data_IF_821475318723
#
_entry.id   IF_821475318723
#
_cell.length_a   1.000
_cell.length_b   1.000
_cell.length_c   1.000
_cell.angle_alpha   90.00
_cell.angle_beta   90.00
_cell.angle_gamma   90.00
#
_symmetry.space_group_name_H-M   'P 1'
#
loop_
_entity.id
_entity.type
_entity.pdbx_description
1 polymer ?
#
# COMPACT_ATOMS: atom_id res chain seq x y z
N UNK A 1 2.77 -10.66 6.83
CA UNK A 1 2.66 -9.53 7.08
C UNK A 1 2.35 -8.82 5.71
N UNK A 2 1.77 -9.87 4.74
CA UNK A 2 1.05 -9.78 3.19
C UNK A 2 0.04 -8.45 3.98
N UNK A 3 -1.01 -9.68 4.25
CA UNK A 3 -2.29 -9.00 4.55
C UNK A 3 -1.78 -7.92 5.32
N UNK A 4 -1.83 -8.02 6.32
CA UNK A 4 -1.39 -6.52 7.12
C UNK A 4 -1.26 -5.49 6.23
N UNK A 5 -0.23 -5.33 5.39
CA UNK A 5 -0.05 -3.89 4.11
C UNK A 5 -1.02 -3.99 3.25
N UNK A 6 -1.92 -4.76 2.57
CA UNK A 6 -2.60 -4.87 1.73
C UNK A 6 -3.85 -4.23 2.26
N UNK A 7 -4.55 -4.52 3.67
CA UNK A 7 -5.10 -4.02 4.56
C UNK A 7 -5.30 -2.88 4.75
N UNK A 8 -4.10 -2.45 5.53
CA UNK A 8 -3.99 -1.04 5.78
C UNK A 8 -4.25 -0.21 4.83
N UNK A 9 -3.40 -0.84 3.45
CA UNK A 9 -3.69 0.25 2.01
C UNK A 9 -4.73 0.53 1.58
N UNK A 10 -5.30 -0.88 1.62
CA UNK A 10 -6.93 -0.62 1.14
C UNK A 10 -7.58 0.05 2.35
N UNK A 11 -7.75 -0.09 3.66
CA UNK A 11 -8.37 0.80 4.41
C UNK A 11 -8.10 2.12 4.52
N UNK A 12 -7.13 2.63 4.67
CA UNK A 12 -6.30 3.96 4.78
C UNK A 12 -6.81 4.50 3.87
N UNK A 13 -6.63 4.56 2.16
CA UNK A 13 -6.85 4.93 1.19
C UNK A 13 -8.48 4.80 1.17
N UNK A 14 -9.41 3.89 1.81
CA UNK A 14 -10.89 3.78 1.59
C UNK A 14 -11.60 4.75 2.52
N UNK A 15 -10.58 5.44 3.86
CA UNK A 15 -11.75 6.22 4.66
C UNK A 15 -10.99 7.51 4.19
N UNK A 16 -10.16 7.65 3.98
CA UNK A 16 -9.51 9.09 3.50
C UNK A 16 -10.22 9.11 2.52
N UNK A 17 -9.88 8.39 0.73
CA UNK A 17 -10.58 9.36 -0.51
C UNK A 17 -11.73 9.05 -0.51
N UNK A 18 -12.69 7.81 0.42
CA UNK A 18 -14.09 7.77 -0.11
C UNK A 18 -13.94 6.95 -0.95
N UNK A 19 -15.17 7.14 -1.56
CA UNK A 19 -15.84 6.01 -3.24
C UNK A 19 -15.10 6.59 -4.34
N UNK A 20 -13.88 7.51 -3.93
CA UNK A 20 -13.13 8.16 -5.49
C UNK A 20 -12.15 6.82 -6.62
N UNK A 21 -12.30 7.22 -7.90
CA UNK A 21 -12.18 5.98 -8.55
C UNK A 21 -11.01 5.38 -8.79
N UNK A 22 -10.67 5.51 -7.54
CA UNK A 22 -8.94 4.53 -7.31
C UNK A 22 -9.00 2.87 -7.67
N UNK A 23 -7.78 2.08 -8.14
CA UNK A 23 -8.03 1.25 -8.22
C UNK A 23 -7.38 1.12 -6.76
N UNK A 24 -7.67 -0.15 -5.63
CA UNK A 24 -7.58 -0.09 -4.45
C UNK A 24 -6.54 -1.60 -4.86
N UNK A 25 -7.35 -2.29 -5.87
CA UNK A 25 -5.97 -3.46 -6.45
C UNK A 25 -4.70 -3.24 -6.39
N UNK A 26 -4.77 -1.70 -7.04
CA UNK A 26 -3.48 -1.28 -6.97
C UNK A 26 -2.33 -0.74 -6.00
N UNK A 27 -3.18 -0.13 -5.04
CA UNK A 27 -2.85 0.40 -3.84
C UNK A 27 -2.15 -0.73 -3.22
N UNK A 28 -3.23 -2.15 -3.11
CA UNK A 28 -2.64 -3.08 -2.35
C UNK A 28 -1.43 -3.31 -2.96
N UNK A 29 -0.91 -3.89 -4.22
CA UNK A 29 -0.16 -3.89 -4.64
C UNK A 29 1.01 -3.19 -4.54
N UNK A 30 0.96 -1.74 -4.67
CA UNK A 30 1.65 -0.96 -4.50
C UNK A 30 2.61 -0.90 -2.60
N UNK A 31 1.69 -1.16 -1.44
CA UNK A 31 1.92 -1.71 -0.72
C UNK A 31 2.67 -2.90 -0.16
N UNK A 32 2.55 -3.58 -1.15
CA UNK A 32 3.38 -5.15 -0.58
C UNK A 32 4.57 -4.93 -1.91
N UNK A 33 4.87 -4.05 -2.37
CA UNK A 33 6.24 -4.05 -3.64
C UNK A 33 7.54 -3.56 -2.44
N UNK A 34 7.40 -2.76 -1.47
CA UNK A 34 8.66 -3.13 -0.39
C UNK A 34 9.01 -4.27 -0.03
N UNK A 35 7.94 -4.84 -0.14
CA UNK A 35 8.29 -6.31 0.63
C UNK A 35 9.40 -7.28 -0.41
N UNK A 36 9.16 -7.19 -1.54
CA UNK A 36 10.50 -7.48 -2.83
C UNK A 36 11.50 -7.20 -2.10
N UNK A 37 11.88 -6.44 -1.67
CA UNK A 37 13.47 -6.09 -1.07
C UNK A 37 13.72 -7.05 0.18
N UNK A 38 13.14 -7.16 0.76
CA UNK A 38 12.99 -8.41 1.95
C UNK A 38 13.59 -10.03 1.84
N UNK A 39 13.97 -10.14 0.39
CA UNK A 39 14.80 -11.15 -0.32
C UNK A 39 16.10 -11.28 0.11
N UNK A 40 16.51 -10.12 0.31
CA UNK A 40 17.89 -9.79 0.16
C UNK A 40 18.21 -9.76 1.85
N UNK A 41 17.03 -9.68 2.97
CA UNK A 41 17.06 -9.66 4.18
C UNK A 41 17.67 -8.24 5.10
N UNK A 42 17.70 -7.21 3.84
CA UNK A 42 18.13 -6.01 4.36
C UNK A 42 16.82 -4.97 3.72
N UNK A 43 16.27 -4.25 4.42
CA UNK A 43 15.67 -2.88 3.43
C UNK A 43 16.37 -1.81 2.23
N UNK A 44 15.91 -1.72 1.22
CA UNK A 44 16.47 -0.76 0.55
C UNK A 44 15.84 0.28 -0.15
N UNK A 45 15.25 0.82 -1.18
CA UNK A 45 15.00 1.80 -1.77
C UNK A 45 13.70 2.27 -1.52
N UNK A 46 13.18 1.62 -1.68
CA UNK A 46 11.25 1.38 -1.20
C UNK A 46 10.77 1.17 0.13
N UNK A 47 11.80 1.07 1.09
CA UNK A 47 11.74 1.46 2.60
C UNK A 47 12.10 2.89 2.62
N UNK A 48 12.20 4.03 1.95
CA UNK A 48 12.90 5.67 1.67
C UNK A 48 11.96 5.99 1.27
N UNK A 49 11.78 7.27 1.68
CA UNK A 49 10.27 8.00 1.53
C UNK A 49 10.86 8.85 -0.25
N UNK A 50 12.33 8.89 -0.16
CA UNK A 50 12.61 9.79 -1.38
C UNK A 50 11.86 8.12 -2.73
N UNK A 51 12.14 6.89 -2.13
CA UNK A 51 11.48 5.73 -3.22
C UNK A 51 10.69 5.77 -3.68
N UNK A 52 9.57 5.86 -2.84
CA UNK A 52 8.03 6.29 -3.20
C UNK A 52 7.75 7.81 -3.80
N UNK A 53 8.98 8.69 -3.37
CA UNK A 53 8.52 9.68 -4.34
C UNK A 53 9.39 9.13 -5.61
N UNK A 54 10.14 8.76 -6.10
CA UNK A 54 10.82 8.57 -7.19
C UNK A 54 9.17 7.53 -8.30
N UNK A 55 9.49 6.59 -6.83
CA UNK A 55 7.91 5.94 -8.05
C UNK A 55 6.77 6.58 -8.24
N UNK A 56 6.40 7.86 -7.54
CA UNK A 56 5.22 8.54 -7.91
C UNK A 56 5.85 9.25 -9.66
N UNK A 57 7.56 9.87 -9.28
CA UNK A 57 7.87 10.55 -10.61
C UNK A 57 7.91 9.66 -11.94
N UNK A 58 8.42 8.68 -11.50
CA UNK A 58 8.14 7.24 -12.90
C UNK A 58 6.88 7.51 -13.07
N UNK A 59 5.91 6.95 -12.02
CA UNK A 59 4.77 6.85 -12.68
C UNK A 59 3.61 7.89 -13.47
N UNK A 60 3.99 9.19 -12.82
CA UNK A 60 3.88 10.62 -14.02
C UNK A 60 4.46 10.44 -14.67
N UNK A 61 5.83 10.32 -15.28
CA UNK A 61 6.62 10.55 -16.63
C UNK A 61 5.95 9.45 -17.46
N UNK A 62 5.84 8.58 -17.51
CA UNK A 62 5.48 7.07 -17.83
C UNK A 62 4.21 7.43 -18.31
N UNK A 63 3.25 8.27 -17.95
CA UNK A 63 2.33 8.29 -17.82
C UNK A 63 1.69 10.02 -18.51
N UNK A 64 2.35 11.23 -19.10
CA UNK A 64 2.38 11.86 -19.37
C UNK A 64 2.06 12.50 -20.51
N UNK A 65 1.54 11.59 -21.40
CA UNK A 65 1.14 11.62 -23.01
C UNK A 65 -0.73 12.23 -22.77
N UNK A 66 -0.99 12.28 -23.94
CA UNK A 66 -2.24 13.11 -23.94
C UNK A 66 -3.18 11.83 -24.15
N UNK A 67 -4.36 11.32 -23.62
CA UNK A 67 -5.28 10.47 -23.29
C UNK A 67 -4.99 9.26 -22.15
N UNK A 68 -4.21 9.59 -21.61
CA UNK A 68 -3.53 8.50 -20.67
C UNK A 68 -4.26 8.62 -18.87
N UNK A 69 -5.02 9.81 -19.08
CA UNK A 69 -5.23 10.21 -17.18
C UNK A 69 -6.10 9.33 -17.14
N UNK A 70 -6.82 8.32 -17.68
CA UNK A 70 -7.20 6.70 -16.85
C UNK A 70 -6.04 5.72 -16.45
N UNK A 71 -5.09 5.72 -17.40
CA UNK A 71 -3.98 5.15 -16.86
C UNK A 71 -3.22 5.68 -15.62
N UNK A 72 -3.13 7.22 -15.75
CA UNK A 72 -2.65 7.87 -14.68
C UNK A 72 -3.29 7.77 -12.96
N UNK A 73 -4.58 7.88 -13.54
CA UNK A 73 -5.49 7.89 -11.95
C UNK A 73 -5.31 6.60 -11.31
N UNK A 74 -5.05 5.34 -12.23
CA UNK A 74 -5.06 4.34 -12.22
C UNK A 74 -3.60 3.88 -11.20
N UNK A 75 -2.59 4.26 -11.93
CA UNK A 75 -1.08 3.65 -11.73
C UNK A 75 -0.55 5.28 -10.62
N UNK A 76 -1.06 5.66 -9.67
CA UNK A 76 -0.99 6.95 -8.96
C UNK A 76 -1.42 5.82 -7.66
N UNK A 77 -2.27 4.57 -7.58
CA UNK A 77 -2.58 3.81 -6.76
C UNK A 77 -0.99 3.26 -6.01
N UNK A 78 -0.23 2.66 -6.84
CA UNK A 78 1.33 2.27 -6.33
C UNK A 78 2.15 2.87 -5.48
N UNK A 79 2.87 4.27 -5.90
CA UNK A 79 2.82 4.94 -4.82
C UNK A 79 2.05 5.48 -3.74
N UNK A 80 1.19 5.95 -3.87
CA UNK A 80 0.04 5.76 -2.48
C UNK A 80 0.56 4.55 -1.76
N UNK A 81 0.40 3.02 -2.58
CA UNK A 81 0.32 2.23 -1.46
C UNK A 81 1.90 1.93 -0.58
N UNK A 82 2.73 2.31 -1.39
CA UNK A 82 3.94 2.50 -0.74
C UNK A 82 4.29 3.70 0.43
N UNK A 83 3.80 4.88 -0.04
CA UNK A 83 3.82 5.27 1.44
C UNK A 83 2.83 4.70 2.44
N UNK A 84 1.18 4.21 2.04
CA UNK A 84 0.96 3.58 3.38
C UNK A 84 1.50 2.67 3.77
N UNK A 85 2.56 1.78 2.87
CA UNK A 85 3.80 0.74 3.79
C UNK A 85 4.69 1.41 4.58
N UNK A 86 5.14 2.69 4.42
CA UNK A 86 6.28 3.17 4.99
C UNK A 86 6.05 3.70 6.91
N UNK A 87 5.01 3.76 6.48
CA UNK A 87 3.64 4.69 8.15
C UNK A 87 3.46 3.15 8.13
N UNK A 88 2.93 1.85 7.82
CA UNK A 88 2.90 0.60 8.82
C UNK A 88 3.80 -0.20 9.21
N UNK A 89 4.83 -0.11 8.23
CA UNK A 89 5.96 -0.79 8.98
C UNK A 89 6.80 -0.45 9.95
N UNK A 90 6.28 0.64 10.01
CA UNK A 90 7.09 2.29 11.10
C UNK A 90 8.57 2.19 10.36
N UNK A 91 8.78 2.16 9.36
CA UNK A 91 10.31 2.80 8.27
C UNK A 91 10.94 4.24 8.95
N UNK A 92 9.49 5.04 8.79
CA UNK A 92 9.29 6.65 9.72
C UNK A 92 10.29 6.37 11.06
N UNK A 93 10.37 5.61 11.92
CA UNK A 93 10.82 5.24 13.57
C UNK A 93 12.89 5.48 13.37
N UNK A 94 13.41 5.11 11.88
CA UNK A 94 14.69 4.86 11.15
C UNK A 94 14.94 5.80 10.31
N UNK A 95 15.69 7.06 11.05
CA UNK A 95 15.49 8.47 10.38
C UNK A 95 16.61 8.61 9.28
N UNK A 96 17.37 7.41 9.61
CA UNK A 96 18.81 6.58 8.32
C UNK A 96 18.24 6.60 7.17
N UNK A 97 17.25 5.53 7.37
CA UNK A 97 16.40 4.99 6.42
C UNK A 97 15.90 5.82 5.64
N UNK A 98 14.67 6.48 6.61
CA UNK A 98 13.65 6.98 5.84
C UNK A 98 13.63 8.16 4.85
N UNK A 99 14.61 8.59 5.33
CA UNK A 99 15.30 10.33 4.77
C UNK A 99 16.14 10.14 4.04
N UNK A 100 16.78 8.38 3.42
CA UNK A 100 17.52 8.65 2.39
C UNK A 100 17.44 9.20 1.18
N UNK A 101 18.12 10.08 0.91
CA UNK A 101 19.76 9.51 0.94
C UNK A 101 20.05 10.81 1.84
N UNK A 102 19.37 12.40 1.92
CA UNK A 102 19.77 13.49 2.96
C UNK A 102 19.67 12.89 4.65
N UNK A 103 19.20 11.96 5.12
CA UNK A 103 18.99 11.96 6.35
C UNK A 103 20.77 10.27 6.89
N UNK A 104 21.32 10.20 5.81
CA UNK A 104 22.86 9.49 6.20
C UNK A 104 22.35 8.58 4.53
N UNK A 105 23.89 7.69 4.89
CA UNK A 105 23.84 6.30 3.62
C UNK A 105 23.70 5.23 4.20
N UNK A 106 23.42 5.16 5.62
CA UNK A 106 23.38 3.98 6.72
C UNK A 106 22.46 3.37 6.80
N UNK A 107 21.33 3.43 6.40
CA UNK A 107 20.33 3.16 6.76
C UNK A 107 20.01 1.47 5.59
N UNK A 108 20.18 2.42 4.36
CA UNK A 108 20.04 1.46 3.24
C UNK A 108 21.26 0.31 3.08
N UNK A 109 20.21 -1.25 2.75
CA UNK A 109 21.07 -2.44 2.55
C UNK A 109 21.71 -3.00 3.94
N UNK A 110 21.45 -2.06 5.12
CA UNK A 110 21.79 -2.51 6.56
C UNK A 110 20.75 -3.33 7.38
N UNK A 111 20.61 -4.20 8.29
CA UNK A 111 20.26 -4.26 8.88
C UNK A 111 18.20 -4.97 8.67
N UNK A 112 17.96 -5.70 9.87
CA UNK A 112 16.69 -6.39 9.73
C UNK A 112 15.54 -4.82 8.98
N UNK A 113 14.77 -5.19 8.26
CA UNK A 113 13.79 -4.68 7.72
C UNK A 113 12.42 -4.41 8.91
N UNK A 114 12.54 -2.71 8.98
CA UNK A 114 11.27 -1.97 10.45
C UNK A 114 10.58 -3.31 10.22
N UNK A 115 9.56 -3.86 9.71
CA UNK A 115 8.27 -4.53 9.62
C UNK A 115 8.55 -5.77 10.25
N UNK A 116 9.84 -6.27 10.07
CA UNK A 116 10.18 -7.54 10.75
C UNK A 116 10.97 -7.88 12.00
N UNK A 117 11.43 -6.37 12.65
CA UNK A 117 11.95 -6.44 13.46
C UNK A 117 11.09 -6.52 14.81
N UNK A 118 10.49 -6.84 15.10
CA UNK A 118 9.84 -7.61 16.01
C UNK A 118 9.50 -8.87 16.46
N UNK A 119 8.98 -8.98 17.69
CA UNK A 119 8.45 -10.83 18.20
C UNK A 119 7.55 -11.31 17.25
N UNK A 120 7.75 -12.62 17.28
CA UNK A 120 6.87 -13.45 16.38
C UNK A 120 5.60 -13.57 16.16
N UNK A 121 5.33 -12.97 17.69
CA UNK A 121 4.05 -13.23 18.45
C UNK A 121 2.73 -11.68 17.82
N UNK A 122 4.02 -10.64 17.79
CA UNK A 122 3.59 -9.41 17.15
C UNK A 122 3.18 -9.45 15.75
N UNK A 123 3.75 -10.43 14.94
CA UNK A 123 3.73 -10.51 13.59
C UNK A 123 2.69 -11.59 13.22
N UNK A 124 2.41 -12.03 13.85
CA UNK A 124 1.71 -12.86 13.40
C UNK A 124 -0.17 -12.14 14.24
N UNK A 125 0.28 -11.30 15.40
CA UNK A 125 -0.95 -10.78 15.58
C UNK A 125 -1.28 -9.33 14.23
N UNK A 126 -0.08 -8.97 14.08
CA UNK A 126 -0.66 -7.91 12.47
C UNK A 126 -1.17 -8.81 11.39
N UNK A 127 -1.14 -9.73 11.04
CA UNK A 127 -1.56 -11.02 10.15
C UNK A 127 -3.15 -11.39 10.33
N UNK A 128 -3.54 -11.27 11.50
CA UNK A 128 -5.24 -11.81 12.16
C UNK A 128 -5.35 -10.38 12.05
N UNK A 129 -4.93 -9.05 12.45
CA UNK A 129 -5.53 -7.66 12.36
C UNK A 129 -5.96 -7.58 10.71
N UNK A 130 -5.08 -7.98 9.42
CA UNK A 130 -5.32 -7.92 8.39
C UNK A 130 -6.40 -8.47 7.62
N UNK A 131 -6.27 -9.58 8.24
CA UNK A 131 -7.60 -10.75 8.01
C UNK A 131 -8.88 -9.97 8.55
N UNK A 132 -9.15 -9.18 9.67
CA UNK A 132 -10.26 -8.74 10.59
C UNK A 132 -10.63 -7.65 9.20
N UNK A 133 -9.45 -6.58 9.06
CA UNK A 133 -10.00 -5.31 8.55
C UNK A 133 -10.08 -5.35 7.13
N UNK A 134 -9.58 -7.01 6.09
CA UNK A 134 -10.00 -7.05 5.16
C UNK A 134 -11.48 -7.56 5.19
N UNK A 135 -12.23 -8.69 6.14
CA UNK A 135 -13.46 -8.97 6.42
C UNK A 135 -14.45 -8.19 6.79
N UNK A 136 -13.68 -7.19 7.55
CA UNK A 136 -14.60 -5.48 7.54
C UNK A 136 -14.46 -4.49 6.45
N UNK A 137 -13.43 -4.64 5.77
CA UNK A 137 -13.64 -3.94 4.17
C UNK A 137 -14.60 -4.58 3.41
N UNK A 138 -14.73 -6.34 3.28
CA UNK A 138 -15.71 -6.96 2.52
C UNK A 138 -17.31 -7.24 3.09
N UNK A 139 -17.33 -7.02 4.35
CA UNK A 139 -18.64 -6.43 4.63
C UNK A 139 -19.23 -5.20 4.46
N UNK A 140 -18.13 -3.97 4.65
CA UNK A 140 -18.57 -2.40 4.44
C UNK A 140 -19.22 -2.04 3.17
N UNK A 141 -18.40 -2.97 2.03
CA UNK A 141 -18.68 -2.38 0.29
C UNK A 141 -19.99 -3.50 0.00
N UNK A 142 -20.08 -4.61 0.91
CA UNK A 142 -20.98 -5.34 0.51
C UNK A 142 -20.28 -6.39 -0.71
N UNK A 143 -19.33 -6.98 -0.40
CA UNK A 143 -18.33 -7.74 -1.06
C UNK A 143 -18.95 -9.49 -1.48
N UNK A 144 -19.90 -9.66 -0.39
CA UNK A 144 -20.96 -10.62 -0.21
C UNK A 144 -21.55 -11.04 -1.57
N UNK A 145 -21.98 -10.05 -2.44
CA UNK A 145 -22.46 -10.11 -3.41
C UNK A 145 -21.94 -10.12 -4.63
N UNK A 146 -22.00 -11.54 -5.60
CA UNK A 146 -21.24 -11.74 -7.07
C UNK A 146 -21.21 -10.52 -7.51
N UNK A 147 -21.97 -9.71 -7.88
CA UNK A 147 -21.82 -8.50 -8.80
C UNK A 147 -20.81 -7.71 -8.42
N UNK A 148 -21.03 -7.19 -6.85
CA UNK A 148 -20.02 -6.44 -6.51
C UNK A 148 -18.52 -6.61 -6.65
N UNK A 149 -18.52 -7.89 -6.16
CA UNK A 149 -17.11 -8.76 -6.27
C UNK A 149 -16.67 -8.86 -7.21
N UNK A 150 -17.54 -9.00 -8.70
CA UNK A 150 -17.23 -9.22 -9.63
C UNK A 150 -16.73 -7.34 -10.22
N UNK A 151 -17.08 -6.43 -9.97
CA UNK A 151 -17.06 -5.17 -10.43
C UNK A 151 -15.87 -5.03 -9.71
N UNK A 152 -15.40 -5.37 -8.43
CA UNK A 152 -13.84 -4.95 -7.76
C UNK A 152 -12.93 -5.90 -8.77
N UNK A 153 -13.28 -6.89 -8.56
CA UNK A 153 -12.24 -7.73 -9.46
C UNK A 153 -12.46 -7.59 -10.94
N UNK A 154 -13.30 -6.67 -11.26
CA UNK A 154 -12.71 -6.48 -13.09
C UNK A 154 -12.20 -4.84 -12.74
N UNK A 155 -12.91 -3.67 -12.50
CA UNK A 155 -12.72 -2.08 -11.83
C UNK A 155 -11.57 -1.68 -10.92
N UNK A 156 -11.63 -2.75 -10.21
CA UNK A 156 -10.62 -2.62 -9.08
C UNK A 156 -11.59 -1.37 -7.93
N UNK A 157 -12.39 -1.04 -7.91
CA UNK A 157 -12.96 -0.02 -7.61
C UNK A 157 -13.92 -0.58 -6.19
N UNK A 158 -14.21 0.07 -4.97
CA UNK A 158 -15.12 -0.22 -3.72
C UNK A 158 -16.34 0.58 -4.20
N UNK A 159 -17.23 0.27 -4.50
CA UNK A 159 -18.76 1.08 -4.16
C UNK A 159 -19.31 1.17 -3.09
N UNK A 160 -20.11 1.55 -2.20
CA UNK A 160 -20.32 1.72 -0.99
C UNK A 160 -22.05 0.89 -1.73
N UNK A 161 -22.66 0.42 -0.86
CA UNK A 161 -24.33 0.14 -1.23
C UNK A 161 -24.76 1.27 -1.01
N UNK A 162 -25.75 1.72 -1.76
CA UNK A 162 -26.95 2.89 -1.80
C UNK A 162 -27.23 2.35 -0.15
N UNK A 163 -27.28 3.44 0.60
CA UNK A 163 -27.72 3.68 2.15
C UNK A 163 -29.94 3.35 1.74
N UNK A 164 -30.25 2.53 2.27
CA UNK A 164 -32.03 2.67 2.20
C UNK A 164 -32.28 3.60 2.85
N UNK A 165 -32.69 4.95 2.14
CA UNK A 165 -33.34 5.94 3.02
C UNK A 165 -34.56 5.36 3.50
#
# INVERSE_FOLDING_TARGET
MFLWFAACAVVAVALVFGSSGVDYRVVALGSMLPLTENVSGSPWVLHTLAGSVALLVAVMALTAGRGRRLRRRRWIGLPIGTLVFLVASGAWSRTALFWWPLGGSGGVGHGVPPEFDRPLAVLVAFEFAGIAALAWTARRFGLSDPERRQAFLTTGRLTRPAERI
#
